data_IF_397111160871
#
_entry.id   IF_397111160871
#
_cell.length_a   1.000
_cell.length_b   1.000
_cell.length_c   1.000
_cell.angle_alpha   90.00
_cell.angle_beta   90.00
_cell.angle_gamma   90.00
#
_symmetry.space_group_name_H-M   'P 1'
#
loop_
_entity.id
_entity.type
_entity.pdbx_description
1 polymer ?
#
# COMPACT_ATOMS: atom_id res chain seq x y z
N UNK A 1 -5.17 -13.40 18.42
CA UNK A 1 -4.55 -12.93 17.51
C UNK A 1 -4.56 -10.98 17.34
N UNK A 2 -3.74 -10.39 17.54
CA UNK A 2 -3.92 -9.14 17.08
C UNK A 2 -3.25 -8.56 15.75
N UNK A 3 -3.96 -8.10 14.60
CA UNK A 3 -3.56 -6.93 13.92
C UNK A 3 -3.48 -5.66 14.24
N UNK A 4 -2.47 -4.79 14.11
CA UNK A 4 -2.43 -3.29 14.54
C UNK A 4 -2.25 -2.65 12.98
N UNK A 5 -3.37 -1.73 13.01
CA UNK A 5 -3.17 -1.06 11.57
C UNK A 5 -3.38 0.79 12.62
N UNK A 6 -2.51 1.77 12.65
CA UNK A 6 -2.03 2.98 12.63
C UNK A 6 -2.73 4.15 11.33
N UNK A 7 -3.70 4.77 12.07
CA UNK A 7 -3.28 6.09 10.41
C UNK A 7 -2.41 7.00 10.81
N UNK A 8 -1.74 7.08 9.32
CA UNK A 8 -0.72 7.97 9.12
C UNK A 8 -0.70 9.46 8.79
N UNK A 9 -2.29 9.47 8.44
CA UNK A 9 -2.50 10.77 8.33
C UNK A 9 -2.39 11.91 9.40
N UNK A 10 -2.39 11.16 10.67
CA UNK A 10 -2.29 11.83 12.12
C UNK A 10 -0.76 11.77 12.60
N UNK A 11 -0.03 10.63 12.07
CA UNK A 11 1.08 11.02 12.49
C UNK A 11 2.11 11.59 11.52
N UNK A 12 2.03 12.41 10.32
CA UNK A 12 3.01 12.84 9.59
C UNK A 12 3.32 12.07 8.40
N UNK A 13 3.43 10.83 9.28
CA UNK A 13 4.49 9.83 7.86
C UNK A 13 4.31 10.03 6.87
N UNK A 14 5.37 10.13 5.64
CA UNK A 14 4.98 10.38 4.25
C UNK A 14 6.28 9.79 3.65
N UNK A 15 5.76 9.09 2.37
CA UNK A 15 6.54 7.99 1.65
C UNK A 15 6.93 8.96 0.38
N UNK A 16 8.24 8.17 -0.13
CA UNK A 16 8.55 9.08 -1.65
C UNK A 16 7.39 8.70 -2.76
N UNK A 17 6.97 10.25 -2.99
CA UNK A 17 5.93 9.03 -4.16
C UNK A 17 6.32 10.14 -5.61
N UNK A 18 5.86 10.00 -6.91
CA UNK A 18 6.09 10.69 -7.79
C UNK A 18 4.72 11.00 -8.98
N UNK A 19 4.74 12.35 -8.95
CA UNK A 19 3.36 13.18 -9.95
C UNK A 19 3.28 12.67 -10.82
N UNK A 20 2.13 12.97 -11.77
CA UNK A 20 1.93 12.57 -12.88
C UNK A 20 3.33 13.81 -13.98
N UNK A 21 3.62 14.61 -13.68
CA UNK A 21 4.51 15.21 -14.15
C UNK A 21 5.94 14.72 -13.95
N UNK A 22 6.44 13.64 -13.57
CA UNK A 22 7.95 13.64 -12.96
C UNK A 22 8.35 13.44 -11.87
N UNK A 23 7.71 14.47 -11.48
CA UNK A 23 8.12 15.14 -10.15
C UNK A 23 8.05 14.47 -8.99
N UNK A 24 9.25 14.16 -7.92
CA UNK A 24 9.20 14.02 -6.62
C UNK A 24 8.42 14.61 -5.81
N UNK A 25 7.60 13.88 -5.30
CA UNK A 25 6.93 14.33 -3.87
C UNK A 25 6.72 13.37 -3.09
N UNK A 26 5.46 14.01 -1.79
CA UNK A 26 5.63 12.89 -0.84
C UNK A 26 4.06 12.53 -0.51
N UNK A 27 3.65 11.47 -0.47
CA UNK A 27 2.58 10.97 -0.13
C UNK A 27 2.27 10.14 1.19
N UNK A 28 1.16 10.40 1.72
CA UNK A 28 0.93 9.77 3.09
C UNK A 28 -0.45 8.50 2.59
N UNK A 29 0.66 6.97 3.15
CA UNK A 29 -0.84 6.07 3.08
C UNK A 29 -1.64 6.29 3.73
N UNK A 30 -3.35 5.56 3.48
CA UNK A 30 -4.19 5.64 4.45
C UNK A 30 -3.87 5.05 5.67
N UNK A 31 -3.19 3.83 5.28
CA UNK A 31 -3.10 2.25 6.62
C UNK A 31 -1.51 1.76 6.29
N UNK A 32 -0.88 1.67 7.49
CA UNK A 32 0.36 0.74 7.22
C UNK A 32 0.45 -0.48 8.12
N UNK A 33 -0.01 -1.41 8.03
CA UNK A 33 -0.55 -2.49 8.28
C UNK A 33 0.88 -3.67 8.46
N UNK A 34 1.15 -3.98 9.83
CA UNK A 34 2.15 -5.13 10.57
C UNK A 34 1.17 -6.51 10.70
N UNK A 35 1.34 -7.24 9.44
CA UNK A 35 0.92 -8.59 9.83
C UNK A 35 1.47 -9.55 11.08
N UNK A 36 1.06 -10.30 11.36
CA UNK A 36 1.56 -11.54 12.42
C UNK A 36 2.48 -11.79 12.23
N UNK A 37 2.61 -12.65 10.90
CA UNK A 37 3.58 -12.95 10.02
C UNK A 37 5.11 -11.61 10.18
N UNK A 38 5.42 -10.67 10.43
CA UNK A 38 6.33 -9.29 10.54
C UNK A 38 6.29 -8.79 9.30
N UNK A 39 5.23 -9.11 8.36
CA UNK A 39 5.09 -8.71 7.04
C UNK A 39 4.85 -7.02 7.14
N UNK A 40 5.06 -6.32 6.40
CA UNK A 40 4.72 -4.75 6.31
C UNK A 40 3.60 -4.47 4.90
N UNK A 41 2.25 -3.73 5.33
CA UNK A 41 1.59 -3.92 4.14
C UNK A 41 1.34 -2.11 3.89
N UNK A 42 1.61 -1.66 2.87
CA UNK A 42 0.67 -0.28 2.56
C UNK A 42 -0.42 -0.50 2.36
N UNK A 43 -1.52 0.29 2.76
CA UNK A 43 -2.58 -0.24 2.13
C UNK A 43 -3.30 0.89 1.81
N UNK A 44 -3.93 1.18 0.88
CA UNK A 44 -4.45 2.49 -0.16
C UNK A 44 -5.87 2.19 -0.30
N UNK A 45 -6.64 3.14 0.15
CA UNK A 45 -8.48 2.47 0.22
C UNK A 45 -9.02 3.53 -0.79
N UNK A 46 -9.55 3.64 -1.43
CA UNK A 46 -10.47 5.04 -2.82
C UNK A 46 -12.18 5.10 -1.68
N UNK A 47 -10.99 6.15 -0.86
CA UNK A 47 -12.52 7.43 -0.34
C UNK A 47 -12.64 8.75 -1.41
N UNK A 48 -11.30 9.01 -2.36
CA UNK A 48 -11.85 10.48 -3.22
C UNK A 48 -10.83 9.66 -4.85
N UNK A 49 -11.60 10.55 -5.76
CA UNK A 49 -10.77 10.34 -7.10
C UNK A 49 -8.99 11.20 -7.12
N UNK A 50 -8.40 10.52 -7.03
CA UNK A 50 -7.10 10.67 -7.21
C UNK A 50 -6.83 10.58 -8.53
N UNK A 51 -6.34 11.74 -9.35
CA UNK A 51 -5.51 11.82 -11.02
C UNK A 51 -4.08 11.31 -10.90
N UNK A 52 -3.66 11.01 -9.39
CA UNK A 52 -2.18 10.29 -9.43
C UNK A 52 -2.27 9.15 -9.13
N UNK A 53 -3.58 8.85 -9.12
CA UNK A 53 -3.45 6.98 -8.44
C UNK A 53 -2.96 6.03 -9.05
N UNK A 54 -2.61 5.93 -10.50
CA UNK A 54 -1.78 4.80 -11.56
C UNK A 54 -0.11 5.20 -11.26
N UNK A 55 0.11 6.47 -11.30
CA UNK A 55 1.72 6.83 -10.69
C UNK A 55 2.13 6.44 -9.50
N UNK A 56 0.99 6.93 -8.27
CA UNK A 56 0.92 6.56 -7.01
C UNK A 56 1.29 5.13 -6.76
N UNK A 57 0.32 4.72 -7.63
CA UNK A 57 0.54 3.06 -6.94
C UNK A 57 1.76 2.11 -7.32
N UNK A 58 1.98 2.76 -9.03
CA UNK A 58 3.86 2.01 -9.66
C UNK A 58 4.69 2.66 -8.86
N UNK A 59 4.41 3.65 -8.44
CA UNK A 59 5.81 4.16 -7.32
C UNK A 59 5.97 2.77 -5.85
N UNK A 60 4.39 3.09 -5.37
CA UNK A 60 4.65 1.99 -3.97
C UNK A 60 5.13 0.76 -4.22
N UNK A 61 4.40 -0.30 -5.47
CA UNK A 61 4.85 -0.89 -5.87
C UNK A 61 6.73 -0.98 -5.99
N UNK A 62 7.35 -0.18 -6.63
CA UNK A 62 8.74 0.13 -6.35
C UNK A 62 9.44 0.16 -5.23
N UNK A 63 8.78 1.22 -3.95
CA UNK A 63 9.12 0.86 -3.11
C UNK A 63 9.10 -0.27 -1.94
N UNK A 64 8.31 -0.84 -2.39
CA UNK A 64 7.78 -2.32 -1.45
C UNK A 64 8.81 -3.40 -1.87
N UNK A 65 9.49 -2.98 -3.19
CA UNK A 65 10.36 -4.01 -3.58
C UNK A 65 11.78 -3.50 -3.36
N UNK A 66 11.98 -2.67 -3.38
CA UNK A 66 13.46 -1.89 -3.09
C UNK A 66 13.97 -2.10 -1.81
N UNK A 67 12.37 -1.58 -0.96
CA UNK A 67 12.44 -2.15 1.22
C UNK A 67 12.47 -3.04 1.19
N UNK A 68 11.53 -4.14 0.28
CA UNK A 68 12.17 -5.71 0.75
C UNK A 68 13.34 -6.03 0.44
N UNK A 69 14.04 -5.78 -0.79
CA UNK A 69 15.49 -5.87 -1.17
C UNK A 69 16.21 -5.90 -0.39
N UNK A 70 15.90 -4.56 0.21
CA UNK A 70 17.19 -3.77 1.12
C UNK A 70 16.72 -4.46 2.89
N UNK A 71 15.36 -4.84 2.64
CA UNK A 71 15.37 -5.67 4.21
C UNK A 71 15.54 -7.05 4.18
N UNK A 72 15.73 -7.49 3.12
CA UNK A 72 16.16 -9.16 2.87
C UNK A 72 17.40 -9.69 3.47
N UNK A 73 18.24 -8.38 2.85
CA UNK A 73 19.72 -8.20 3.39
C UNK A 73 19.92 -8.42 4.91
N UNK A 74 19.18 -8.02 5.64
CA UNK A 74 19.11 -7.42 6.98
C UNK A 74 18.35 -8.61 7.90
N UNK A 75 17.43 -9.51 7.14
CA UNK A 75 16.56 -9.98 7.94
C UNK A 75 14.82 -9.36 8.39
N UNK A 76 15.08 -8.24 7.38
CA UNK A 76 13.77 -7.57 7.65
C UNK A 76 12.34 -7.83 6.89
N UNK A 77 11.65 -6.84 7.49
CA UNK A 77 10.53 -7.99 7.28
C UNK A 77 10.24 -7.59 5.57
N UNK A 78 8.99 -8.58 4.88
CA UNK A 78 8.41 -8.25 3.74
C UNK A 78 7.72 -7.11 3.43
N UNK A 79 7.68 -6.35 2.12
CA UNK A 79 6.96 -5.42 2.31
C UNK A 79 6.12 -5.63 1.02
N UNK A 80 4.70 -4.58 1.11
CA UNK A 80 4.09 -5.20 0.24
C UNK A 80 2.97 -4.08 -0.20
N UNK A 81 1.91 -4.23 -1.03
CA UNK A 81 0.85 -2.92 -1.02
C UNK A 81 -0.51 -3.67 -1.33
N UNK A 82 -1.28 -3.11 -0.85
CA UNK A 82 -2.68 -3.07 -1.25
C UNK A 82 -3.78 -2.26 -2.02
N UNK A 83 -4.43 -1.94 -2.93
CA UNK A 83 -5.46 -1.27 -3.11
C UNK A 83 -6.53 -1.62 -3.17
N UNK A 84 -7.46 -1.39 -2.08
CA UNK A 84 -8.87 -1.58 -1.77
C UNK A 84 -9.35 -0.56 -2.59
N UNK A 85 -10.02 -0.99 -3.65
CA UNK A 85 -10.88 0.12 -4.76
C UNK A 85 -12.78 0.23 -4.11
N UNK A 86 -13.35 1.22 -3.87
CA UNK A 86 -14.60 0.47 -2.78
C UNK A 86 -15.42 -0.29 -3.89
N UNK A 87 -15.66 -0.42 -5.26
CA UNK A 87 -16.35 -1.16 -6.23
C UNK A 87 -16.00 -2.46 -5.90
N UNK A 88 -14.52 -2.65 -6.20
CA UNK A 88 -13.96 -4.14 -5.99
C UNK A 88 -13.86 -4.82 -4.64
N UNK A 89 -13.59 -3.92 -3.32
CA UNK A 89 -14.50 -4.06 -1.73
C UNK A 89 -15.59 -4.26 -1.86
N UNK A 90 -16.56 -4.04 -2.18
CA UNK A 90 -17.77 -4.31 -1.80
C UNK A 90 -18.53 -5.41 -2.99
N UNK A 91 -17.47 -5.53 -3.62
CA UNK A 91 -17.84 -6.74 -4.47
C UNK A 91 -16.91 -8.28 -4.19
N UNK A 92 -16.11 -8.49 -3.39
CA UNK A 92 -15.31 -9.43 -2.85
C UNK A 92 -15.42 -9.44 -1.17
N UNK A 93 -15.99 -8.58 -0.45
CA UNK A 93 -15.87 -8.55 0.91
C UNK A 93 -14.85 -9.33 1.56
N UNK A 94 -13.88 -9.14 1.95
CA UNK A 94 -12.60 -9.75 2.52
C UNK A 94 -12.83 -9.59 3.99
N UNK A 95 -13.27 -11.39 4.13
CA UNK A 95 -13.45 -10.99 5.70
C UNK A 95 -11.95 -11.29 7.00
N UNK A 96 -10.72 -11.48 6.09
CA UNK A 96 -9.65 -11.35 6.82
C UNK A 96 -8.34 -10.53 5.83
N UNK A 97 -7.71 -10.22 6.55
CA UNK A 97 -6.82 -9.10 6.09
C UNK A 97 -5.57 -10.08 5.42
N UNK A 98 -5.67 -11.34 5.51
CA UNK A 98 -5.12 -12.61 4.17
C UNK A 98 -5.85 -12.38 3.12
N UNK A 99 -7.18 -12.43 3.37
CA UNK A 99 -7.94 -12.33 1.81
C UNK A 99 -7.91 -10.99 1.08
N UNK A 100 -8.01 -9.69 2.09
CA UNK A 100 -7.48 -8.18 1.56
C UNK A 100 -6.43 -8.55 0.58
N UNK A 101 -5.31 -9.09 1.33
CA UNK A 101 -3.20 -9.24 0.49
C UNK A 101 -3.76 -10.15 -0.55
N UNK A 102 -4.59 -11.55 -0.54
CA UNK A 102 -4.67 -12.22 -2.10
C UNK A 102 -5.34 -11.34 -2.79
N UNK A 103 -6.24 -10.67 -2.40
CA UNK A 103 -7.27 -10.05 -3.50
C UNK A 103 -7.30 -8.86 -4.41
N UNK A 104 -6.07 -8.12 -3.99
CA UNK A 104 -6.03 -6.70 -3.87
C UNK A 104 -4.39 -6.29 -3.95
N UNK A 105 -3.77 -7.12 -4.37
CA UNK A 105 -2.31 -6.66 -4.54
C UNK A 105 -1.79 -6.57 -6.23
N UNK A 106 -2.82 -6.32 -6.85
CA UNK A 106 -2.65 -6.22 -8.22
C UNK A 106 -3.53 -4.76 -8.07
N UNK A 107 -2.90 -3.83 -9.10
CA UNK A 107 -3.51 -2.52 -9.23
C UNK A 107 -3.69 -2.38 -10.91
N UNK A 108 -4.41 -2.27 -11.62
CA UNK A 108 -4.34 -2.56 -13.36
C UNK A 108 -3.62 -1.25 -13.34
N UNK A 109 -2.40 -1.29 -14.25
CA UNK A 109 -1.96 -0.66 -15.02
C UNK A 109 -3.11 0.46 -15.99
N UNK A 110 -2.91 1.30 -15.68
CA UNK A 110 -3.93 2.52 -16.81
C UNK A 110 -2.63 1.88 -18.32
N UNK A 111 -3.69 1.88 -19.29
CA UNK A 111 -2.57 1.52 -20.66
C UNK A 111 -2.08 3.12 -21.05
#
# INVERSE_FOLDING_TARGET
MQAHAKSYLAAGFRIDCVRANGERSTCTPDFIVRGTAGGVWIVETRGREELDLPQKMARLKQSCADAGAAGTAEGGPRCGFVHAGQKSFDLQEPQSFAGLVTSFRDYPQAP
#
